data_IF_703695728812
#
_entry.id   IF_703695728812
#
_cell.length_a   1.000
_cell.length_b   1.000
_cell.length_c   1.000
_cell.angle_alpha   90.00
_cell.angle_beta   90.00
_cell.angle_gamma   90.00
#
_symmetry.space_group_name_H-M   'P 1'
#
loop_
_entity.id
_entity.type
_entity.pdbx_description
1 polymer ?
#
# COMPACT_ATOMS: atom_id res chain seq x y z
N UNK A 1 -21.80 17.41 24.18
CA UNK A 1 -20.58 17.33 24.83
C UNK A 1 -19.63 16.76 25.07
N UNK A 2 -18.36 16.87 25.77
CA UNK A 2 -17.17 16.51 25.23
C UNK A 2 -16.72 15.41 25.74
N UNK A 3 -16.35 14.13 24.74
CA UNK A 3 -15.71 13.09 24.49
C UNK A 3 -14.37 13.26 25.68
N UNK A 4 -14.18 12.31 26.16
CA UNK A 4 -12.70 11.90 26.68
C UNK A 4 -11.94 11.00 26.65
N UNK A 5 -10.61 11.04 26.66
CA UNK A 5 -10.11 10.39 25.75
C UNK A 5 -9.01 10.15 26.32
N UNK A 6 -7.99 9.10 26.17
CA UNK A 6 -6.63 8.68 27.32
C UNK A 6 -6.00 7.69 26.67
N UNK A 7 -4.28 7.66 26.49
CA UNK A 7 -4.09 7.03 25.70
C UNK A 7 -2.58 6.60 26.23
N UNK A 8 -1.99 5.21 26.99
CA UNK A 8 -0.98 4.98 27.15
C UNK A 8 -0.37 3.81 26.38
N UNK A 9 0.84 4.63 26.08
CA UNK A 9 2.00 3.93 25.26
C UNK A 9 3.13 3.42 25.70
N UNK A 10 3.81 2.15 25.17
CA UNK A 10 5.16 2.19 25.81
C UNK A 10 6.00 1.25 24.46
N UNK A 11 7.64 1.56 25.06
CA UNK A 11 8.09 1.12 23.76
C UNK A 11 9.26 0.36 24.31
N UNK A 12 10.15 -1.08 24.10
CA UNK A 12 10.68 -0.97 24.81
C UNK A 12 11.86 -1.76 23.62
N UNK A 13 12.73 -1.22 23.96
CA UNK A 13 14.08 -1.80 23.02
C UNK A 13 14.95 -2.53 23.69
N UNK A 14 15.42 -3.82 22.69
CA UNK A 14 16.87 -4.24 23.00
C UNK A 14 17.33 -4.81 21.48
N UNK A 15 18.72 -5.17 21.43
CA UNK A 15 19.53 -5.74 20.79
C UNK A 15 18.94 -6.63 20.05
N UNK A 16 18.09 -7.46 20.68
CA UNK A 16 17.32 -8.49 19.51
C UNK A 16 15.79 -7.77 19.06
N UNK A 17 15.50 -7.07 19.53
CA UNK A 17 13.91 -6.53 18.87
C UNK A 17 13.78 -5.16 19.27
N UNK A 18 12.15 -4.44 19.53
CA UNK A 18 11.57 -3.70 19.91
C UNK A 18 10.21 -4.57 20.08
N UNK A 19 9.52 -3.59 20.70
CA UNK A 19 8.72 -4.32 21.13
C UNK A 19 7.11 -2.59 21.59
N UNK A 20 6.32 -2.16 20.57
CA UNK A 20 5.94 -1.28 20.91
C UNK A 20 4.24 -1.64 21.31
N UNK A 21 3.72 -1.34 22.03
CA UNK A 21 1.95 -1.33 22.73
C UNK A 21 1.60 0.03 22.70
N UNK A 22 0.48 -0.20 22.35
CA UNK A 22 -0.46 1.48 22.57
C UNK A 22 -1.86 1.21 23.32
N UNK A 23 -2.39 1.49 24.05
CA UNK A 23 -3.92 1.48 24.45
C UNK A 23 -4.31 2.41 24.73
N UNK A 24 -5.49 2.67 24.27
CA UNK A 24 -6.39 4.32 24.07
C UNK A 24 -7.83 3.54 24.03
N UNK A 25 -8.32 4.20 25.05
CA UNK A 25 -10.15 4.22 25.88
C UNK A 25 -10.65 5.77 24.99
N UNK A 26 -12.15 5.55 24.73
CA UNK A 26 -13.07 6.67 24.23
C UNK A 26 -13.75 6.66 26.04
N UNK A 27 -14.49 7.59 26.68
CA UNK A 27 -15.20 7.79 27.71
C UNK A 27 -16.40 9.02 27.53
N UNK A 28 -17.56 8.62 27.52
CA UNK A 28 -18.32 9.51 27.40
C UNK A 28 -18.63 10.19 28.72
N UNK A 29 -19.33 11.49 28.74
CA UNK A 29 -19.43 12.23 30.15
C UNK A 29 -19.76 11.49 31.50
N UNK A 30 -20.59 10.72 31.64
CA UNK A 30 -20.77 9.21 32.23
C UNK A 30 -19.85 8.82 33.60
N UNK A 31 -18.85 9.21 32.50
CA UNK A 31 -17.50 7.77 32.46
C UNK A 31 -17.67 6.37 32.41
N UNK A 32 -18.88 6.46 31.09
CA UNK A 32 -18.64 4.80 30.55
C UNK A 32 -17.96 4.74 29.39
N UNK A 33 -16.91 3.70 29.07
CA UNK A 33 -16.33 3.25 28.22
C UNK A 33 -17.30 3.33 26.90
N UNK A 34 -16.30 4.09 26.01
CA UNK A 34 -17.97 3.62 24.63
C UNK A 34 -16.86 2.88 23.14
N UNK A 35 -15.90 3.04 23.75
CA UNK A 35 -14.96 2.26 22.56
C UNK A 35 -13.37 2.04 23.30
N UNK A 36 -12.59 1.80 22.31
CA UNK A 36 -10.95 1.10 22.24
C UNK A 36 -10.25 0.60 21.84
N UNK A 37 -8.71 0.61 21.40
CA UNK A 37 -8.35 0.73 20.39
C UNK A 37 -6.70 0.07 21.53
N UNK A 38 -6.31 -1.54 20.75
CA UNK A 38 -4.98 -1.96 21.62
C UNK A 38 -4.29 -2.26 20.04
N UNK A 39 -3.08 -1.65 20.23
CA UNK A 39 -2.25 -1.91 18.80
C UNK A 39 -0.96 -2.23 19.35
N UNK A 40 -0.42 -3.57 18.75
CA UNK A 40 0.85 -3.95 19.08
C UNK A 40 2.12 -3.89 18.00
N UNK A 41 3.24 -3.76 17.81
CA UNK A 41 4.14 -4.28 17.11
C UNK A 41 5.43 -4.40 17.86
N UNK A 42 5.70 -5.97 17.14
CA UNK A 42 7.22 -6.27 17.56
C UNK A 42 7.95 -6.67 16.15
N UNK A 43 8.90 -6.33 16.46
CA UNK A 43 10.03 -6.18 15.51
C UNK A 43 11.46 -7.64 16.55
N UNK A 44 11.91 -8.60 15.97
CA UNK A 44 12.45 -9.45 16.39
C UNK A 44 13.79 -9.46 15.29
N UNK A 45 15.29 -9.98 15.77
CA UNK A 45 15.87 -10.07 14.75
C UNK A 45 16.64 -11.00 15.63
N UNK A 46 16.55 -12.47 14.75
CA UNK A 46 17.57 -13.24 14.69
C UNK A 46 18.25 -13.88 13.78
N UNK A 47 19.52 -13.53 14.14
CA UNK A 47 20.76 -13.66 12.70
C UNK A 47 20.73 -12.56 11.61
N UNK A 48 20.31 -13.53 10.66
CA UNK A 48 19.63 -13.26 9.09
C UNK A 48 18.13 -12.90 8.87
N UNK A 49 17.43 -13.44 10.21
CA UNK A 49 16.38 -13.12 10.00
C UNK A 49 15.61 -12.28 10.80
N UNK A 50 14.71 -11.00 10.26
CA UNK A 50 13.88 -9.95 10.69
C UNK A 50 12.62 -10.34 10.37
N UNK A 51 11.76 -10.26 11.74
CA UNK A 51 9.99 -10.65 11.86
C UNK A 51 9.67 -9.42 12.81
N UNK A 52 8.45 -9.38 12.38
CA UNK A 52 8.06 -7.89 12.16
C UNK A 52 6.13 -8.80 12.42
N UNK A 53 5.70 -8.39 13.79
CA UNK A 53 4.23 -9.33 14.14
C UNK A 53 3.42 -8.15 14.67
N UNK A 54 2.60 -7.45 13.89
CA UNK A 54 1.33 -6.53 14.41
C UNK A 54 0.53 -7.24 14.92
N UNK A 55 -0.16 -6.44 15.71
CA UNK A 55 -1.54 -7.11 16.24
C UNK A 55 -2.43 -5.43 16.27
N UNK A 56 -3.76 -5.79 16.02
CA UNK A 56 -4.69 -4.39 16.07
C UNK A 56 -5.89 -4.96 16.88
N UNK A 57 -6.55 -4.12 17.34
CA UNK A 57 -8.24 -4.58 18.23
C UNK A 57 -8.90 -3.11 18.03
N UNK A 58 -9.51 -2.95 17.53
CA UNK A 58 -9.98 -1.81 17.31
C UNK A 58 -11.68 -1.49 17.38
N UNK A 59 -12.33 -1.22 18.57
CA UNK A 59 -13.83 -1.23 18.32
C UNK A 59 -14.20 -0.01 19.22
N UNK A 60 -15.21 0.37 17.94
CA UNK A 60 -15.49 1.95 17.90
C UNK A 60 -14.54 3.40 18.35
N UNK A 61 -13.44 3.18 18.01
CA UNK A 61 -12.64 4.23 18.22
C UNK A 61 -12.29 5.31 17.14
N UNK A 62 -13.01 5.44 16.16
CA UNK A 62 -13.47 6.39 15.05
C UNK A 62 -13.77 7.31 16.05
N UNK A 63 -13.11 8.47 15.47
CA UNK A 63 -13.66 10.41 15.85
C UNK A 63 -13.89 10.81 14.33
N UNK A 64 -14.85 10.43 13.88
CA UNK A 64 -15.49 10.90 12.93
C UNK A 64 -16.84 12.07 12.99
N UNK A 65 -16.47 12.92 13.62
CA UNK A 65 -17.32 14.32 13.81
C UNK A 65 -17.32 15.01 12.58
N UNK A 66 -17.60 14.42 11.22
CA UNK A 66 -17.61 14.86 9.72
C UNK A 66 -15.67 14.49 9.31
N UNK A 67 -15.01 14.66 10.27
CA UNK A 67 -13.28 14.12 9.65
C UNK A 67 -12.56 13.31 10.66
N UNK A 68 -11.84 12.19 10.05
CA UNK A 68 -11.33 11.28 10.85
C UNK A 68 -10.11 12.28 11.46
N UNK A 69 -10.18 11.91 12.74
CA UNK A 69 -9.18 12.71 13.35
C UNK A 69 -7.97 11.68 13.96
N UNK A 70 -8.30 10.16 14.00
CA UNK A 70 -7.62 9.67 14.09
C UNK A 70 -7.13 8.37 12.89
N UNK A 71 -5.49 7.97 12.70
CA UNK A 71 -5.62 7.31 11.78
C UNK A 71 -4.78 6.46 12.62
N UNK A 72 -5.35 5.30 13.02
CA UNK A 72 -4.24 4.12 13.77
C UNK A 72 -3.48 3.06 12.81
N UNK A 73 -2.92 2.31 13.06
CA UNK A 73 -2.13 1.46 12.30
C UNK A 73 -3.08 0.47 11.62
N UNK A 74 -2.85 0.24 9.99
CA UNK A 74 -3.42 -0.45 9.21
C UNK A 74 -3.15 -2.11 9.10
N UNK A 75 -2.32 -2.48 9.64
CA UNK A 75 -1.99 -3.94 10.12
C UNK A 75 -2.25 -4.85 8.87
N UNK A 76 -1.72 -4.10 7.99
CA UNK A 76 -1.69 -5.04 6.26
C UNK A 76 -0.64 -4.08 5.18
N UNK A 77 -0.20 -5.21 4.34
CA UNK A 77 1.13 -4.72 4.02
C UNK A 77 0.22 -3.32 2.60
N UNK A 78 1.08 -2.43 2.39
CA UNK A 78 0.94 -1.48 1.53
C UNK A 78 1.89 -1.26 0.73
N UNK A 79 1.39 -1.11 -0.46
CA UNK A 79 1.41 -1.89 -1.89
C UNK A 79 1.96 -0.02 -2.72
N UNK A 80 3.10 0.37 -3.42
CA UNK A 80 3.34 1.41 -4.14
C UNK A 80 2.98 1.08 -5.83
N UNK A 81 2.54 -0.17 -6.07
CA UNK A 81 2.23 -0.82 -7.30
C UNK A 81 0.59 -0.81 -7.56
N UNK A 82 0.63 -0.45 -8.59
CA UNK A 82 -1.04 0.28 -9.33
C UNK A 82 -2.00 -0.73 -9.22
N UNK A 83 -1.82 -2.23 -9.14
CA UNK A 83 -2.76 -3.33 -9.35
C UNK A 83 -3.27 -3.81 -7.98
N UNK A 84 -2.05 -3.53 -7.44
CA UNK A 84 -1.90 -4.01 -6.14
C UNK A 84 -3.00 -3.12 -4.77
N UNK A 85 -2.39 -1.64 -5.00
CA UNK A 85 -2.75 -0.92 -4.63
C UNK A 85 -4.48 -0.50 -4.21
N UNK A 86 -5.22 -1.12 -5.76
CA UNK A 86 -6.92 -0.71 -5.92
C UNK A 86 -7.44 -1.69 -4.90
N UNK A 87 -6.80 -2.61 -4.44
CA UNK A 87 -7.37 -3.89 -3.65
C UNK A 87 -7.17 -3.63 -2.09
N UNK A 88 -6.15 -3.02 -1.96
CA UNK A 88 -6.37 -2.60 -0.46
C UNK A 88 -6.99 -2.65 0.86
N UNK A 89 -6.73 -3.07 1.93
CA UNK A 89 -8.25 -2.81 3.13
C UNK A 89 -7.98 -1.18 3.46
N UNK A 90 -9.67 -1.29 3.04
CA UNK A 90 -9.66 0.19 4.02
C UNK A 90 -9.62 0.41 5.47
N UNK A 91 -9.02 1.11 6.12
CA UNK A 91 -9.24 0.62 8.08
C UNK A 91 -10.97 1.36 8.08
N UNK A 92 -11.42 0.45 8.78
CA UNK A 92 -12.52 0.69 9.72
C UNK A 92 -11.84 0.51 11.75
N UNK A 93 -11.28 1.69 11.94
CA UNK A 93 -11.57 1.96 13.27
C UNK A 93 -12.80 1.55 14.44
N UNK A 94 -14.06 1.54 13.76
CA UNK A 94 -14.75 1.29 14.47
C UNK A 94 -15.39 -0.10 14.97
N UNK A 95 -14.76 -0.96 13.85
CA UNK A 95 -15.27 -2.58 13.83
C UNK A 95 -13.61 -2.78 13.50
N UNK A 96 -12.89 -3.41 13.83
CA UNK A 96 -11.65 -4.43 13.44
C UNK A 96 -10.67 -4.79 14.30
N UNK A 97 -10.41 -5.96 13.74
CA UNK A 97 -9.14 -6.76 14.47
C UNK A 97 -8.36 -7.48 13.31
N UNK A 98 -7.07 -7.61 13.43
CA UNK A 98 -6.26 -7.87 12.27
C UNK A 98 -4.51 -7.93 12.92
N UNK A 99 -4.18 -8.87 12.10
CA UNK A 99 -2.48 -9.74 12.43
C UNK A 99 -1.49 -9.38 11.12
N UNK A 100 -0.85 -9.18 11.39
CA UNK A 100 0.47 -9.06 10.28
C UNK A 100 1.49 -10.02 10.92
N UNK A 101 1.84 -10.79 9.87
CA UNK A 101 3.05 -11.77 10.43
C UNK A 101 4.06 -11.33 8.82
N UNK A 102 5.32 -10.72 8.91
CA UNK A 102 5.98 -10.72 8.00
C UNK A 102 7.86 -11.28 8.58
N UNK A 103 8.39 -11.52 7.54
CA UNK A 103 9.38 -12.27 7.56
C UNK A 103 10.75 -11.82 6.38
N UNK A 104 11.55 -11.25 6.69
CA UNK A 104 12.69 -10.95 5.67
C UNK A 104 13.91 -11.72 6.28
N UNK A 105 14.47 -12.24 5.10
CA UNK A 105 16.11 -12.59 4.98
C UNK A 105 16.40 -12.47 3.74
N UNK A 106 18.02 -12.43 4.00
CA UNK A 106 18.95 -12.17 3.37
C UNK A 106 19.34 -13.74 2.52
N UNK A 107 18.52 -13.68 1.10
CA UNK A 107 18.82 -15.29 0.26
C UNK A 107 20.33 -15.59 -0.35
N UNK A 108 20.39 -14.03 -0.46
CA UNK A 108 21.74 -14.28 -1.22
C UNK A 108 22.40 -12.78 -0.67
N UNK A 109 24.09 -12.59 -1.44
CA UNK A 109 24.45 -11.42 -0.37
C UNK A 109 24.10 -9.73 -0.67
N UNK A 110 22.92 -9.85 -1.54
CA UNK A 110 22.71 -8.51 -2.24
C UNK A 110 21.03 -8.76 -2.05
N UNK A 111 20.52 -9.77 -1.99
CA UNK A 111 19.05 -9.87 -2.03
C UNK A 111 18.40 -10.54 -0.83
N UNK A 112 17.22 -9.92 -0.93
CA UNK A 112 16.47 -10.13 0.14
C UNK A 112 14.89 -10.70 -0.10
N UNK A 113 15.03 -12.26 0.36
CA UNK A 113 13.33 -12.48 0.41
C UNK A 113 12.62 -12.19 1.72
N UNK A 114 11.64 -11.13 1.00
CA UNK A 114 9.89 -10.78 2.18
C UNK A 114 9.23 -11.71 2.08
N UNK A 115 8.19 -12.33 3.16
CA UNK A 115 7.14 -12.93 2.85
C UNK A 115 6.00 -12.28 4.20
N UNK A 116 5.04 -12.12 3.84
CA UNK A 116 3.88 -11.26 4.51
C UNK A 116 2.62 -12.23 4.48
N UNK A 117 2.08 -12.28 5.70
CA UNK A 117 0.85 -12.87 5.47
C UNK A 117 -0.14 -11.67 6.80
N UNK A 118 -1.34 -11.25 6.04
CA UNK A 118 -2.52 -10.28 7.04
C UNK A 118 -3.42 -10.99 6.70
N UNK A 119 -3.98 -10.95 7.74
CA UNK A 119 -5.86 -10.77 7.94
C UNK A 119 -6.47 -9.70 8.99
N UNK A 120 -7.37 -9.43 8.22
CA UNK A 120 -8.39 -9.04 9.28
C UNK A 120 -9.77 -8.95 8.94
N UNK A 121 -10.41 -8.44 10.13
CA UNK A 121 -11.95 -9.18 10.49
C UNK A 121 -12.15 -8.34 10.95
N UNK A 122 -13.76 -8.63 11.40
CA UNK A 122 -14.51 -7.46 12.57
C UNK A 122 -14.69 -8.52 14.18
N UNK A 123 -15.59 -7.90 14.29
CA UNK A 123 -15.65 -8.18 16.17
C UNK A 123 -16.37 -9.58 15.98
N UNK A 124 -17.27 -9.57 15.02
CA UNK A 124 -18.36 -10.71 14.25
C UNK A 124 -17.83 -11.54 13.74
N UNK A 125 -16.78 -11.60 13.62
CA UNK A 125 -15.30 -12.74 12.78
C UNK A 125 -15.78 -12.57 11.31
N UNK A 126 -16.60 -11.56 10.67
CA UNK A 126 -16.67 -11.58 8.98
C UNK A 126 -15.51 -11.20 8.55
N UNK A 127 -14.43 -11.98 7.52
CA UNK A 127 -13.21 -11.45 7.05
C UNK A 127 -13.51 -10.38 5.98
N UNK A 128 -12.51 -9.30 6.66
CA UNK A 128 -12.43 -8.11 5.71
C UNK A 128 -12.07 -8.06 4.65
N UNK A 129 -10.16 -8.13 4.95
CA UNK A 129 -9.26 -8.59 4.15
C UNK A 129 -8.53 -9.86 4.85
N UNK A 130 -7.37 -10.42 3.57
CA UNK A 130 -6.33 -11.57 3.60
C UNK A 130 -5.86 -11.53 2.60
N UNK A 131 -4.10 -10.95 2.97
CA UNK A 131 -3.00 -11.40 1.86
C UNK A 131 -1.90 -12.33 2.67
N UNK A 132 -1.82 -12.57 1.15
CA UNK A 132 -0.17 -13.77 1.63
C UNK A 132 1.12 -13.15 0.18
N UNK A 133 1.68 -12.82 0.88
CA UNK A 133 3.05 -11.96 -0.23
C UNK A 133 3.84 -12.61 -0.31
N UNK A 134 4.76 -12.46 -1.09
CA UNK A 134 5.94 -12.66 -1.13
C UNK A 134 6.87 -11.40 -2.37
N UNK A 135 8.07 -10.83 -1.66
CA UNK A 135 8.81 -10.03 -3.04
C UNK A 135 10.03 -10.25 -2.26
N UNK A 136 10.97 -10.30 -3.35
CA UNK A 136 12.59 -10.53 -3.60
C UNK A 136 12.59 -9.16 -4.31
N UNK A 137 13.67 -8.61 -3.35
CA UNK A 137 14.19 -7.56 -3.77
C UNK A 137 15.86 -7.84 -4.25
N UNK A 138 16.30 -7.81 -5.26
CA UNK A 138 17.74 -7.78 -5.39
C UNK A 138 18.68 -6.55 -6.04
N UNK A 139 19.59 -6.17 -5.67
CA UNK A 139 20.70 -4.92 -5.87
C UNK A 139 21.76 -5.94 -6.48
N UNK A 140 21.98 -5.41 -7.89
CA UNK A 140 23.11 -5.97 -8.27
C UNK A 140 24.51 -4.91 -8.00
N UNK A 141 25.74 -5.43 -8.41
CA UNK A 141 27.07 -4.64 -7.88
C UNK A 141 27.26 -3.61 -8.95
N UNK A 142 26.25 -3.79 -10.40
CA UNK A 142 26.20 -2.66 -11.47
C UNK A 142 25.06 -1.57 -11.45
N UNK A 143 24.59 -1.53 -9.68
CA UNK A 143 23.53 -0.76 -9.46
C UNK A 143 21.78 -1.02 -9.50
N UNK A 144 22.21 -2.16 -10.69
CA UNK A 144 20.53 -2.55 -11.17
C UNK A 144 20.01 -3.33 -9.98
N UNK A 145 18.68 -2.79 -9.49
CA UNK A 145 17.95 -3.14 -8.97
C UNK A 145 16.24 -3.68 -9.50
N UNK A 146 16.50 -5.31 -9.09
CA UNK A 146 15.06 -5.85 -9.58
C UNK A 146 14.42 -6.26 -8.22
N UNK A 147 12.91 -6.41 -8.31
CA UNK A 147 11.70 -6.08 -7.50
C UNK A 147 11.11 -7.30 -8.18
N UNK A 148 11.04 -8.51 -7.42
CA UNK A 148 9.57 -9.84 -8.22
C UNK A 148 9.15 -9.52 -6.89
N UNK A 149 7.50 -9.99 -7.29
CA UNK A 149 6.25 -9.84 -5.77
C UNK A 149 5.30 -10.91 -6.47
N UNK A 150 5.00 -11.35 -5.94
CA UNK A 150 3.55 -12.71 -6.05
C UNK A 150 2.76 -12.37 -4.54
N UNK A 151 1.25 -12.11 -5.06
CA UNK A 151 0.40 -11.84 -3.87
C UNK A 151 -0.75 -12.69 -4.38
N UNK A 152 -1.46 -12.68 -3.05
CA UNK A 152 -2.89 -13.81 -3.22
C UNK A 152 -3.52 -12.40 -2.22
N UNK A 153 -4.51 -11.88 -3.17
CA UNK A 153 -5.46 -10.91 -1.93
C UNK A 153 -6.96 -11.58 -2.19
N UNK A 154 -7.72 -11.11 -1.05
CA UNK A 154 -9.01 -11.48 -0.53
C UNK A 154 -9.82 -10.36 0.32
N UNK A 155 -10.83 -9.72 -0.75
CA UNK A 155 -11.69 -9.00 0.25
C UNK A 155 -12.95 -8.96 0.25
N UNK A 156 -14.18 -8.66 0.59
CA UNK A 156 -15.47 -8.74 0.04
C UNK A 156 -16.13 -8.58 -1.12
N UNK A 157 -15.12 -8.27 -2.30
CA UNK A 157 -15.58 -7.59 -3.04
C UNK A 157 -15.17 -9.08 -4.21
N UNK A 158 -13.93 -9.69 -4.12
CA UNK A 158 -13.02 -10.23 -4.95
C UNK A 158 -12.04 -10.96 -4.48
N UNK A 159 -10.73 -11.72 -4.99
CA UNK A 159 -9.87 -12.46 -5.06
C UNK A 159 -9.37 -11.95 -6.03
N UNK A 160 -8.04 -11.85 -5.89
CA UNK A 160 -6.99 -11.24 -6.50
C UNK A 160 -5.41 -11.99 -6.87
N UNK A 161 -4.78 -12.61 -7.68
CA UNK A 161 -3.73 -12.97 -7.61
C UNK A 161 -3.00 -12.17 -8.58
N UNK A 162 -1.64 -11.30 -7.76
CA UNK A 162 -0.72 -10.21 -8.38
C UNK A 162 0.60 -10.96 -8.64
N UNK A 163 0.98 -10.45 -9.65
CA UNK A 163 2.48 -10.84 -10.10
C UNK A 163 3.25 -9.32 -10.53
N UNK A 164 3.92 -8.78 -9.86
CA UNK A 164 4.62 -7.51 -10.73
C UNK A 164 6.39 -7.68 -10.38
N UNK A 165 6.96 -7.34 -11.43
CA UNK A 165 8.35 -7.38 -11.89
C UNK A 165 8.87 -5.66 -12.21
N UNK A 166 9.89 -5.39 -11.15
CA UNK A 166 9.80 -3.82 -11.80
C UNK A 166 11.76 -4.06 -11.63
N UNK A 167 12.24 -3.29 -12.32
CA UNK A 167 13.08 -3.15 -12.87
C UNK A 167 14.04 -1.85 -13.19
N UNK A 168 14.92 -1.38 -12.44
CA UNK A 168 15.52 -0.26 -12.30
C UNK A 168 17.25 -0.08 -12.41
N UNK A 169 17.60 0.57 -13.37
CA UNK A 169 19.20 0.43 -14.43
C UNK A 169 19.63 2.23 -14.09
N UNK A 170 20.97 2.09 -13.37
CA UNK A 170 21.24 3.68 -13.58
C UNK A 170 22.25 3.17 -14.97
N UNK A 171 21.96 4.02 -15.83
CA UNK A 171 22.58 4.22 -17.10
C UNK A 171 23.82 5.14 -16.99
N UNK A 172 24.17 6.12 -15.86
CA UNK A 172 25.03 7.02 -16.01
C UNK A 172 25.03 7.41 -14.43
N UNK A 173 25.57 8.38 -13.72
CA UNK A 173 25.55 9.11 -12.34
C UNK A 173 24.10 9.71 -12.88
N UNK A 174 23.47 10.42 -13.81
CA UNK A 174 22.64 11.28 -13.67
C UNK A 174 20.89 10.79 -14.38
N UNK A 175 21.27 9.61 -15.45
CA UNK A 175 20.28 8.79 -15.93
C UNK A 175 19.89 7.62 -15.61
N UNK A 176 18.62 7.29 -15.39
CA UNK A 176 17.80 6.11 -15.13
C UNK A 176 16.46 5.46 -15.70
N UNK A 177 16.90 4.41 -15.93
CA UNK A 177 15.93 3.67 -16.83
C UNK A 177 14.84 2.85 -15.76
N UNK A 178 13.62 3.09 -15.84
CA UNK A 178 12.31 2.23 -14.90
C UNK A 178 11.49 1.39 -15.80
N UNK A 179 11.55 0.27 -15.25
CA UNK A 179 10.43 -0.54 -16.14
C UNK A 179 9.76 -1.11 -15.12
N UNK A 180 8.24 -1.70 -15.42
CA UNK A 180 7.24 -1.87 -14.13
C UNK A 180 6.31 -2.74 -15.38
N UNK A 181 6.26 -3.83 -15.02
CA UNK A 181 5.48 -4.82 -15.32
C UNK A 181 3.83 -5.48 -14.02
N UNK A 182 2.94 -4.95 -14.26
CA UNK A 182 2.44 -5.76 -13.02
C UNK A 182 0.98 -7.17 -14.23
N UNK A 183 0.51 -7.55 -13.12
CA UNK A 183 -0.40 -8.91 -13.90
C UNK A 183 -1.30 -9.41 -12.85
N UNK A 184 -2.67 -8.83 -13.38
CA UNK A 184 -3.39 -9.26 -12.06
C UNK A 184 -4.76 -10.30 -12.56
N UNK A 185 -4.79 -11.25 -11.95
CA UNK A 185 -6.07 -12.15 -12.58
C UNK A 185 -7.32 -12.06 -10.89
N UNK A 186 -8.31 -11.61 -11.51
CA UNK A 186 -9.53 -11.04 -10.89
C UNK A 186 -10.51 -12.29 -11.06
N UNK A 187 -11.29 -12.45 -9.92
CA UNK A 187 -12.08 -13.43 -9.44
C UNK A 187 -13.16 -12.86 -9.18
N UNK A 188 -14.22 -11.94 -9.65
CA UNK A 188 -15.28 -11.54 -8.53
C UNK A 188 -16.22 -12.34 -7.59
N UNK A 189 -16.45 -12.37 -6.33
CA UNK A 189 -17.11 -13.41 -5.66
C UNK A 189 -18.40 -13.78 -5.90
N UNK A 190 -19.16 -12.71 -6.02
CA UNK A 190 -20.88 -12.25 -6.08
C UNK A 190 -21.06 -13.16 -7.39
N UNK A 191 -20.82 -12.20 -8.54
CA UNK A 191 -21.21 -13.05 -9.86
C UNK A 191 -20.14 -14.40 -10.66
N UNK A 192 -19.12 -15.03 -9.83
CA UNK A 192 -17.96 -15.82 -10.58
C UNK A 192 -17.59 -15.00 -11.53
N UNK A 193 -17.78 -13.83 -12.05
CA UNK A 193 -16.88 -13.43 -13.10
C UNK A 193 -14.74 -13.25 -12.71
N UNK A 194 -14.40 -13.74 -13.74
CA UNK A 194 -13.14 -13.67 -13.89
C UNK A 194 -12.47 -12.77 -15.23
N UNK A 195 -11.49 -12.34 -15.04
CA UNK A 195 -10.90 -11.42 -16.02
C UNK A 195 -9.47 -11.19 -15.31
N UNK A 196 -8.40 -10.76 -16.34
CA UNK A 196 -7.35 -10.37 -16.20
C UNK A 196 -7.30 -8.96 -16.02
N UNK A 197 -6.27 -7.71 -15.51
CA UNK A 197 -5.50 -6.90 -15.98
C UNK A 197 -4.07 -6.71 -16.18
N UNK A 198 -3.45 -5.56 -16.62
CA UNK A 198 -1.96 -5.77 -17.15
C UNK A 198 -1.86 -4.65 -17.11
N UNK A 199 -0.52 -4.18 -16.49
CA UNK A 199 -0.18 -2.53 -16.30
C UNK A 199 1.39 -2.50 -16.44
N UNK A 200 1.78 -1.49 -17.58
CA UNK A 200 2.85 -1.53 -17.85
C UNK A 200 3.36 0.00 -17.94
N UNK A 201 4.79 0.44 -17.13
CA UNK A 201 5.68 1.24 -17.09
C UNK A 201 6.99 1.54 -17.90
N UNK A 202 6.99 2.48 -18.32
CA UNK A 202 8.70 2.94 -18.66
C UNK A 202 8.81 4.44 -18.42
N UNK A 203 9.69 4.15 -17.62
CA UNK A 203 10.34 5.70 -17.05
C UNK A 203 11.57 6.07 -17.51
N UNK A 204 12.16 7.30 -17.87
CA UNK A 204 13.10 7.43 -17.86
C UNK A 204 13.34 9.14 -16.88
N UNK A 205 14.88 8.90 -16.35
CA UNK A 205 15.03 10.08 -15.36
C UNK A 205 16.39 10.25 -15.43
N UNK A 206 16.18 12.06 -15.47
CA UNK A 206 17.20 12.52 -15.57
C UNK A 206 17.45 13.06 -13.98
N UNK A 207 18.16 13.28 -12.97
CA UNK A 207 18.58 13.43 -11.83
C UNK A 207 19.06 14.83 -11.93
N UNK A 208 18.63 15.93 -11.03
CA UNK A 208 17.45 16.06 -9.76
C UNK A 208 16.62 16.40 -10.91
N UNK A 209 16.60 17.00 -12.11
CA UNK A 209 15.64 17.61 -12.77
C UNK A 209 13.96 17.53 -13.36
N UNK A 210 13.86 16.13 -14.52
CA UNK A 210 12.72 15.50 -14.26
C UNK A 210 12.60 14.01 -15.03
N UNK A 211 11.79 13.79 -14.97
CA UNK A 211 11.39 12.10 -15.16
C UNK A 211 10.18 11.93 -16.32
N UNK A 212 9.89 11.31 -17.35
CA UNK A 212 9.49 11.25 -18.09
C UNK A 212 8.90 9.45 -18.43
N UNK A 213 7.48 9.15 -17.92
CA UNK A 213 6.69 7.99 -17.94
C UNK A 213 5.83 7.73 -19.00
N UNK A 214 5.88 6.51 -19.62
CA UNK A 214 4.81 5.53 -20.54
C UNK A 214 4.16 5.19 -19.40
N UNK A 215 2.48 4.76 -19.37
CA UNK A 215 1.68 4.15 -18.89
C UNK A 215 1.03 3.76 -19.63
N UNK A 216 0.78 2.14 -19.67
CA UNK A 216 -0.34 1.32 -20.46
C UNK A 216 -0.81 0.35 -19.49
N UNK A 217 -2.60 0.08 -19.61
CA UNK A 217 -2.74 -0.63 -18.71
C UNK A 217 -4.03 -1.17 -19.95
N UNK A 218 -4.12 -2.55 -19.89
CA UNK A 218 -5.30 -3.42 -20.10
C UNK A 218 -6.21 -4.32 -19.34
N UNK A 219 -7.37 -4.44 -19.81
CA UNK A 219 -7.98 -5.56 -19.28
C UNK A 219 -8.89 -6.05 -20.18
N UNK A 220 -9.16 -7.33 -19.56
CA UNK A 220 -9.92 -8.26 -20.62
C UNK A 220 -11.38 -8.62 -19.88
N UNK A 221 -11.73 -7.70 -18.44
CA UNK A 221 -13.36 -7.70 -18.21
C UNK A 221 -14.40 -7.23 -19.12
N UNK A 222 -15.24 -7.96 -19.64
CA UNK A 222 -16.15 -7.68 -21.12
C UNK A 222 -17.50 -6.89 -20.03
N UNK A 223 -16.90 -5.83 -19.33
CA UNK A 223 -18.10 -5.09 -18.46
C UNK A 223 -17.33 -3.77 -18.42
N UNK A 224 -15.79 -3.81 -18.57
CA UNK A 224 -15.13 -2.51 -19.28
C UNK A 224 -15.47 -1.60 -19.90
N UNK A 225 -15.72 -0.57 -19.70
CA UNK A 225 -16.22 0.47 -20.89
C UNK A 225 -15.34 0.60 -22.12
N UNK A 226 -14.35 0.82 -21.73
CA UNK A 226 -13.05 0.69 -22.44
C UNK A 226 -12.01 -0.62 -21.95
N UNK A 227 -11.11 -1.24 -22.64
CA UNK A 227 -10.19 -1.83 -22.48
C UNK A 227 -8.26 -1.85 -22.78
N UNK A 228 -8.67 -0.90 -22.81
CA UNK A 228 -7.30 -0.48 -22.89
C UNK A 228 -6.87 1.38 -22.90
N UNK A 229 -6.01 1.45 -21.91
CA UNK A 229 -5.63 3.23 -21.90
C UNK A 229 -4.05 3.36 -21.85
N UNK A 230 -3.60 4.22 -22.15
CA UNK A 230 -2.40 4.53 -22.52
C UNK A 230 -2.11 5.50 -21.96
N UNK A 231 -0.87 6.48 -21.54
CA UNK A 231 -0.83 8.04 -21.13
C UNK A 231 1.16 8.29 -21.29
N UNK A 232 1.55 9.37 -21.54
CA UNK A 232 2.27 9.98 -20.92
C UNK A 232 2.76 10.71 -19.84
N UNK A 233 3.44 11.03 -18.63
CA UNK A 233 3.58 11.54 -17.75
C UNK A 233 5.23 12.21 -17.49
N UNK A 234 5.15 13.30 -17.34
CA UNK A 234 6.17 14.58 -17.31
C UNK A 234 6.51 14.81 -16.15
N UNK A 235 7.32 14.78 -14.81
CA UNK A 235 7.54 15.06 -13.83
C UNK A 235 8.81 15.79 -13.89
N UNK A 236 8.73 17.27 -13.11
CA UNK A 236 9.67 18.15 -13.26
C UNK A 236 9.73 18.79 -11.83
N UNK A 237 11.25 18.76 -11.56
CA UNK A 237 11.47 19.64 -10.02
C UNK A 237 12.14 20.67 -10.51
N UNK A 238 11.64 21.75 -10.07
CA UNK A 238 11.80 23.32 -10.83
C UNK A 238 12.11 24.14 -9.61
N UNK A 239 13.42 24.61 -9.02
CA UNK A 239 13.98 25.71 -7.94
C UNK A 239 13.79 24.63 -6.18
N UNK A 240 14.33 23.39 -7.04
CA UNK A 240 14.18 22.41 -5.26
C UNK A 240 13.04 22.50 -3.86
N UNK A 241 11.89 23.25 -4.51
CA UNK A 241 10.39 23.35 -3.91
C UNK A 241 9.27 23.66 -4.80
N UNK A 242 9.46 23.33 -5.98
CA UNK A 242 8.03 23.13 -6.84
C UNK A 242 8.25 21.64 -7.28
N UNK A 243 7.37 20.87 -7.69
CA UNK A 243 7.22 19.93 -8.35
C UNK A 243 5.84 20.20 -9.24
N UNK A 244 6.22 19.86 -10.90
CA UNK A 244 4.78 19.89 -11.79
C UNK A 244 5.24 18.32 -12.22
N UNK A 245 3.84 17.51 -12.27
CA UNK A 245 3.41 16.56 -12.66
C UNK A 245 2.41 16.89 -14.28
N UNK A 246 2.72 16.49 -15.08
CA UNK A 246 1.64 17.02 -16.23
C UNK A 246 1.65 15.33 -16.79
N UNK A 247 0.07 14.97 -17.16
CA UNK A 247 -0.04 13.97 -17.23
C UNK A 247 -1.22 14.21 -18.79
N UNK A 248 -0.75 13.08 -19.78
CA UNK A 248 -1.41 13.54 -20.95
C UNK A 248 -1.84 12.04 -21.13
N UNK A 249 -3.33 12.14 -21.55
CA UNK A 249 -3.96 10.13 -22.50
C UNK A 249 -5.08 9.80 -21.30
N UNK A 250 -4.77 8.79 -21.59
CA UNK A 250 -5.99 7.98 -20.65
C UNK A 250 -5.78 7.02 -19.73
N UNK A 251 -6.50 7.18 -18.50
CA UNK A 251 -6.18 6.50 -17.29
C UNK A 251 -7.36 6.23 -16.94
N UNK A 252 -7.32 4.53 -16.46
CA UNK A 252 -8.28 3.77 -15.78
C UNK A 252 -8.74 4.17 -14.50
N UNK A 253 -10.32 4.71 -14.27
CA UNK A 253 -10.18 4.65 -12.68
C UNK A 253 -9.78 4.02 -11.84
N UNK A 254 -9.48 4.21 -10.67
CA UNK A 254 -8.64 3.15 -9.99
C UNK A 254 -9.05 4.05 -8.00
N UNK A 255 -8.32 3.01 -7.40
CA UNK A 255 -8.35 3.13 -6.25
C UNK A 255 -7.07 3.43 -5.67
N UNK A 256 -6.95 4.52 -5.02
CA UNK A 256 -5.17 4.50 -4.66
C UNK A 256 -5.40 4.59 -2.98
N UNK A 257 -4.57 4.04 -2.12
CA UNK A 257 -4.31 3.74 -0.62
C UNK A 257 -3.00 4.06 -0.26
N UNK A 258 -3.05 4.73 1.16
CA UNK A 258 -1.93 5.20 1.60
C UNK A 258 -2.64 5.28 3.28
N UNK A 259 -1.63 4.75 4.33
CA UNK A 259 -2.06 5.00 5.26
C UNK A 259 -3.14 4.19 5.88
N UNK A 260 -3.60 3.40 5.28
CA UNK A 260 -5.31 2.53 5.37
C UNK A 260 -6.61 3.54 5.27
N UNK A 261 -5.92 4.98 4.20
CA UNK A 261 -6.84 6.14 3.70
C UNK A 261 -6.71 5.67 2.28
N UNK A 262 -8.46 5.82 1.38
CA UNK A 262 -8.00 5.42 0.02
C UNK A 262 -8.98 6.42 -0.77
N UNK A 263 -8.23 6.79 -1.70
CA UNK A 263 -9.27 7.75 -2.36
C UNK A 263 -9.18 7.00 -3.91
N UNK A 264 -10.55 7.29 -4.75
CA UNK A 264 -11.13 6.95 -5.55
C UNK A 264 -10.14 8.27 -6.72
N UNK A 265 -9.51 7.79 -7.83
CA UNK A 265 -9.01 8.30 -8.88
C UNK A 265 -9.96 7.92 -9.69
N UNK A 266 -10.91 9.25 -10.45
CA UNK A 266 -11.78 8.92 -11.51
C UNK A 266 -10.51 8.45 -12.53
N UNK A 267 -11.54 8.02 -13.71
CA UNK A 267 -11.07 8.00 -15.01
C UNK A 267 -10.84 9.16 -15.87
N UNK A 268 -9.96 9.45 -16.36
CA UNK A 268 -9.53 10.93 -16.98
C UNK A 268 -9.31 10.09 -18.77
N UNK A 269 -9.54 11.39 -18.89
CA UNK A 269 -9.23 11.26 -20.65
C UNK A 269 -8.85 12.71 -21.20
N UNK A 270 -7.36 12.91 -21.61
CA UNK A 270 -6.89 14.30 -21.67
C UNK A 270 -5.80 14.43 -20.66
N UNK A 271 -5.63 16.19 -20.31
CA UNK A 271 -4.67 16.49 -19.55
C UNK A 271 -4.94 16.56 -18.16
N UNK A 272 -3.99 16.68 -17.03
CA UNK A 272 -4.28 16.37 -15.68
C UNK A 272 -2.33 17.46 -15.27
N UNK A 273 -2.81 18.56 -14.79
CA UNK A 273 -1.60 19.19 -14.19
C UNK A 273 -2.00 19.14 -12.44
N UNK A 274 -1.14 18.47 -12.02
CA UNK A 274 -0.35 18.88 -10.75
C UNK A 274 0.91 19.75 -10.07
N UNK A 275 0.58 20.41 -9.32
CA UNK A 275 1.58 21.54 -8.81
C UNK A 275 1.76 21.30 -7.11
N UNK A 276 2.92 20.81 -6.94
CA UNK A 276 2.94 20.37 -5.45
C UNK A 276 4.00 21.20 -4.94
N UNK A 277 3.79 22.77 -3.68
CA UNK A 277 4.86 23.25 -3.32
C UNK A 277 5.02 22.59 -1.86
N UNK A 278 6.45 22.43 -2.03
CA UNK A 278 7.28 22.06 -0.62
C UNK A 278 7.23 23.46 0.23
N UNK A 279 7.27 23.65 1.53
CA UNK A 279 7.61 24.79 2.31
C UNK A 279 8.88 24.89 2.75
#
# INVERSE_FOLDING_TARGET
>A
EAVRWGSLLGEINHRLGSLYLEYAERWNPDNKKMGDALFISNNIFLGAFSFLLEFKDYDAFDISEAVTYNNPPLVAQEHLFTLLNRHQLVQNANDERGFLFQLSYPVIEDGILTVNTSLTENHQKAKLYQEYFAQFDWLTPNDWEFIWLASYQKDAAGRYLNFVSSSSFEVSSYNSLKFIYEHQHTRILLTDRQFYSQFVQLGFSHAPTWTISFLGERTTDQFSSRSVWAGVQLDLNVFEKIDFSLFAGTRRKGKICAGGVCVTKPELEGIELIMTTRL
#
